data_IF_387868833986
#
_entry.id   IF_387868833986
#
_cell.length_a   1.000
_cell.length_b   1.000
_cell.length_c   1.000
_cell.angle_alpha   90.00
_cell.angle_beta   90.00
_cell.angle_gamma   90.00
#
_symmetry.space_group_name_H-M   'P 1'
#
loop_
_entity.id
_entity.type
_entity.pdbx_description
1 polymer ?
#
# COMPACT_ATOMS: atom_id res chain seq x y z
N UNK A 1 -19.17 -0.57 17.50
CA UNK A 1 -20.31 -0.67 18.58
C UNK A 1 -21.26 -0.59 18.16
N UNK A 2 -22.46 -1.48 18.31
CA UNK A 2 -24.05 -1.07 17.66
C UNK A 2 -24.45 0.10 18.32
N UNK A 3 -24.33 0.34 18.94
CA UNK A 3 -24.81 2.27 19.34
C UNK A 3 -24.15 3.28 18.90
N UNK A 4 -23.37 3.57 17.96
CA UNK A 4 -22.78 4.61 17.06
C UNK A 4 -21.51 4.68 17.69
N UNK A 5 -20.62 4.30 18.47
CA UNK A 5 -19.43 4.52 19.39
C UNK A 5 -18.44 3.65 18.80
N UNK A 6 -17.05 3.97 18.48
CA UNK A 6 -16.18 2.88 18.58
C UNK A 6 -15.39 3.00 19.83
N UNK A 7 -14.94 2.02 19.30
CA UNK A 7 -13.55 1.43 20.74
C UNK A 7 -12.62 1.04 19.92
N UNK A 8 -11.48 2.24 20.21
CA UNK A 8 -9.73 1.16 19.80
C UNK A 8 -9.33 0.25 20.22
N UNK A 9 -9.52 -0.77 19.13
CA UNK A 9 -8.57 -2.09 19.47
C UNK A 9 -7.91 -2.18 18.67
N UNK A 10 -6.76 -1.42 18.30
CA UNK A 10 -5.34 -1.87 17.81
C UNK A 10 -4.52 -2.55 18.17
N UNK A 11 -4.23 -2.28 19.40
CA UNK A 11 -3.52 -3.41 19.92
C UNK A 11 -3.90 -4.53 20.41
N UNK A 12 -5.31 -4.56 20.30
CA UNK A 12 -5.91 -6.00 20.82
C UNK A 12 -5.99 -6.93 19.45
N UNK A 13 -5.98 -5.85 17.99
CA UNK A 13 -6.07 -6.98 16.92
C UNK A 13 -5.03 -7.01 16.22
N UNK A 14 -3.68 -6.61 16.96
CA UNK A 14 -2.18 -6.52 16.57
C UNK A 14 -2.05 -5.70 14.90
N UNK A 15 -2.95 -4.50 15.26
CA UNK A 15 -2.76 -3.72 13.74
C UNK A 15 -1.81 -2.36 14.25
N UNK A 16 -1.54 -2.45 15.07
CA UNK A 16 -0.36 -1.09 15.37
C UNK A 16 0.66 -0.65 14.55
N UNK A 17 0.89 -1.57 13.39
CA UNK A 17 2.02 -1.03 12.56
C UNK A 17 3.65 -1.78 13.32
N UNK A 18 3.31 -2.38 14.56
CA UNK A 18 5.05 -2.54 15.16
C UNK A 18 6.12 -3.48 14.08
N UNK A 19 5.43 -4.46 12.78
CA UNK A 19 5.96 -5.63 11.96
C UNK A 19 6.72 -4.20 10.89
N UNK A 20 6.38 -5.11 9.84
CA UNK A 20 7.29 -4.44 8.95
C UNK A 20 7.28 -2.96 8.18
N UNK A 21 5.89 -2.54 8.98
CA UNK A 21 5.69 -1.05 8.61
C UNK A 21 6.22 -0.13 9.79
N UNK A 22 6.99 -0.87 10.71
CA UNK A 22 7.56 0.02 11.83
C UNK A 22 7.92 1.40 11.73
N UNK A 23 7.24 2.64 11.91
CA UNK A 23 8.15 4.32 11.20
C UNK A 23 7.86 4.48 10.33
N UNK A 24 6.72 3.69 9.59
CA UNK A 24 6.35 4.31 7.95
C UNK A 24 4.77 5.63 8.14
N UNK A 25 5.05 6.03 7.23
CA UNK A 25 3.31 6.51 7.66
C UNK A 25 2.48 6.21 6.97
N UNK A 26 1.37 5.89 6.85
CA UNK A 26 0.59 5.14 6.58
C UNK A 26 -0.32 6.02 5.43
N UNK A 27 -0.89 5.88 4.66
CA UNK A 27 -1.29 6.60 3.24
C UNK A 27 -3.03 6.14 2.79
N UNK A 28 -2.65 4.69 3.08
CA UNK A 28 -4.04 4.26 2.49
C UNK A 28 -4.21 2.62 2.98
N UNK A 29 -5.88 2.26 2.75
CA UNK A 29 -6.20 0.65 2.90
C UNK A 29 -6.90 0.13 1.98
N UNK A 30 -7.06 -1.44 1.57
CA UNK A 30 -7.65 -2.22 0.95
C UNK A 30 -7.95 -3.05 2.36
N UNK A 31 -9.07 -3.36 1.78
CA UNK A 31 -9.99 -4.60 2.43
C UNK A 31 -10.34 -5.82 1.35
N UNK A 32 -9.86 -6.57 1.04
CA UNK A 32 -10.51 -8.49 0.42
C UNK A 32 -10.19 -9.23 1.36
N UNK A 33 -10.90 -10.04 0.78
CA UNK A 33 -10.60 -11.44 1.28
C UNK A 33 -9.46 -11.95 0.51
N UNK A 34 -8.01 -12.41 0.42
CA UNK A 34 -7.14 -12.52 -0.63
C UNK A 34 -7.40 -13.81 -0.49
N UNK A 35 -7.06 -14.95 0.66
CA UNK A 35 -6.53 -16.26 0.95
C UNK A 35 -8.20 -16.95 1.26
N UNK A 36 -9.34 -16.43 0.81
CA UNK A 36 -10.50 -17.39 0.24
C UNK A 36 -11.36 -17.48 1.61
N UNK A 37 -10.36 -17.42 2.89
CA UNK A 37 -11.00 -18.35 3.82
C UNK A 37 -12.34 -17.60 4.97
N UNK A 38 -12.78 -16.10 4.04
CA UNK A 38 -14.28 -16.04 4.39
C UNK A 38 -13.84 -14.71 5.29
N UNK A 39 -12.67 -14.40 5.72
CA UNK A 39 -12.96 -13.34 6.98
C UNK A 39 -11.82 -12.43 5.84
N UNK A 40 -12.01 -11.09 6.17
CA UNK A 40 -11.64 -9.71 5.09
C UNK A 40 -9.98 -9.31 5.86
N UNK A 41 -8.83 -9.53 5.49
CA UNK A 41 -8.03 -8.93 4.95
C UNK A 41 -7.42 -7.35 4.76
N UNK A 42 -6.54 -7.09 5.39
CA UNK A 42 -6.28 -5.64 5.18
C UNK A 42 -4.52 -5.42 4.59
N UNK A 43 -4.56 -4.51 3.23
CA UNK A 43 -3.52 -4.10 3.20
C UNK A 43 -3.52 -2.85 2.97
N UNK A 44 -2.08 -2.39 3.84
CA UNK A 44 -1.93 -0.79 4.34
C UNK A 44 -0.33 -0.45 3.50
N UNK A 45 -1.06 0.66 2.93
CA UNK A 45 0.03 1.34 1.77
C UNK A 45 0.55 2.49 2.91
N UNK A 46 2.06 2.78 2.41
CA UNK A 46 2.55 3.15 3.53
C UNK A 46 3.89 4.46 2.94
N UNK A 47 4.31 5.33 3.18
CA UNK A 47 6.18 5.79 3.17
C UNK A 47 6.66 5.50 3.76
N UNK A 48 7.51 4.38 3.47
CA UNK A 48 8.25 2.58 3.44
C UNK A 48 7.37 1.82 3.30
N UNK A 49 7.73 0.34 3.75
CA UNK A 49 7.11 -0.67 3.70
C UNK A 49 5.54 -0.79 3.84
N UNK A 50 4.63 -1.10 3.20
CA UNK A 50 3.56 -1.80 3.18
C UNK A 50 3.51 -2.64 3.94
N UNK A 51 2.59 -3.18 4.34
CA UNK A 51 1.72 -4.28 5.09
C UNK A 51 0.74 -4.71 4.72
N UNK A 52 0.76 -6.33 4.48
CA UNK A 52 -0.31 -7.60 4.59
C UNK A 52 -1.11 -7.95 5.87
N UNK A 53 -1.87 -7.37 6.63
CA UNK A 53 -2.41 -8.36 7.88
C UNK A 53 -3.78 -9.45 6.91
N UNK A 54 -3.07 -10.57 7.59
CA UNK A 54 -4.16 -11.64 7.09
C UNK A 54 -4.88 -11.91 8.60
N UNK A 55 -6.25 -11.67 8.34
CA UNK A 55 -7.33 -11.96 9.53
C UNK A 55 -7.29 -13.51 10.13
N UNK A 56 -7.04 -13.81 11.44
CA UNK A 56 -7.26 -14.84 11.90
C UNK A 56 -8.42 -15.29 12.20
N UNK A 57 -9.44 -14.86 11.84
CA UNK A 57 -10.97 -15.15 11.91
C UNK A 57 -11.50 -15.01 13.96
N UNK A 58 -10.78 -14.29 14.25
CA UNK A 58 -10.70 -14.11 15.87
C UNK A 58 -10.53 -12.83 16.43
N UNK A 59 -10.74 -11.86 15.48
CA UNK A 59 -10.60 -10.49 15.75
C UNK A 59 -9.39 -9.97 16.24
N UNK A 60 -8.30 -10.76 15.60
CA UNK A 60 -6.66 -10.47 15.82
C UNK A 60 -6.56 -10.90 14.19
N UNK A 61 -5.16 -9.68 13.62
CA UNK A 61 -4.62 -9.74 12.64
C UNK A 61 -3.15 -10.78 12.78
N UNK A 62 -2.60 -11.21 11.84
CA UNK A 62 -0.90 -11.73 11.49
C UNK A 62 -0.04 -10.63 10.43
N UNK A 63 0.66 -10.36 10.84
CA UNK A 63 1.75 -9.03 9.90
C UNK A 63 2.08 -10.37 9.03
N UNK A 64 1.78 -11.09 7.61
CA UNK A 64 2.35 -11.70 6.66
C UNK A 64 3.17 -10.98 5.12
N UNK A 65 3.25 -9.82 5.37
CA UNK A 65 4.00 -9.01 4.55
C UNK A 65 5.41 -10.01 3.88
N UNK A 66 5.96 -9.92 4.57
CA UNK A 66 7.78 -10.53 4.26
C UNK A 66 7.52 -11.93 3.79
N UNK A 67 6.59 -13.21 4.30
CA UNK A 67 6.05 -14.44 3.71
C UNK A 67 5.43 -13.68 2.24
N UNK A 68 4.43 -13.25 2.16
CA UNK A 68 3.26 -12.57 1.31
C UNK A 68 4.64 -12.08 -0.24
N UNK A 69 5.54 -11.50 0.61
CA UNK A 69 6.34 -11.27 -0.48
C UNK A 69 6.18 -9.27 -1.10
N UNK A 70 5.04 -8.45 -0.19
CA UNK A 70 4.26 -7.38 -0.61
C UNK A 70 4.68 -6.05 0.01
N UNK A 71 5.94 -6.32 0.89
CA UNK A 71 6.50 -4.76 1.39
C UNK A 71 6.72 -3.48 0.38
N UNK A 72 6.94 -4.13 -0.78
CA UNK A 72 7.12 -2.85 -1.50
C UNK A 72 8.72 -2.71 -1.05
N UNK A 73 9.20 -1.59 -1.51
CA UNK A 73 10.42 -0.54 -1.00
C UNK A 73 10.89 0.01 -0.08
N UNK A 74 11.63 -0.02 1.03
CA UNK A 74 11.85 1.03 1.54
C UNK A 74 11.83 2.08 2.11
N UNK A 75 11.94 3.24 0.85
CA UNK A 75 11.67 4.24 0.58
C UNK A 75 10.57 4.46 -0.65
N UNK A 76 9.40 3.81 -0.62
CA UNK A 76 8.71 3.86 -1.84
C UNK A 76 7.54 4.65 -1.10
N UNK A 77 7.13 5.12 -1.61
CA UNK A 77 5.40 5.87 -1.46
C UNK A 77 4.43 6.10 -1.87
N UNK A 78 3.89 4.58 -1.24
CA UNK A 78 2.95 3.95 -1.94
C UNK A 78 1.46 5.03 -0.98
N UNK A 79 0.54 5.10 -1.94
CA UNK A 79 -0.37 6.01 -1.92
C UNK A 79 -1.88 5.31 -1.48
N UNK A 80 -2.19 4.22 -2.34
CA UNK A 80 -3.51 3.77 -2.46
C UNK A 80 -3.03 2.89 -3.48
N UNK A 81 -4.26 1.73 -3.12
CA UNK A 81 -4.29 0.32 -3.27
C UNK A 81 -6.04 -0.34 -3.57
N UNK A 82 -5.95 -1.49 -3.92
CA UNK A 82 -7.04 -2.57 -4.60
C UNK A 82 -6.68 -3.38 -4.69
N UNK A 83 -7.56 -4.62 -4.25
CA UNK A 83 -7.86 -5.56 -4.10
C UNK A 83 -8.72 -5.83 -5.71
N UNK A 84 -7.98 -6.71 -6.70
CA UNK A 84 -8.65 -7.36 -8.04
C UNK A 84 -8.62 -8.58 -8.29
N UNK A 85 -9.64 -8.99 -9.21
CA UNK A 85 -9.21 -10.10 -9.83
C UNK A 85 -8.57 -9.86 -11.22
N UNK A 86 -7.36 -9.83 -11.54
CA UNK A 86 -7.02 -9.00 -13.01
C UNK A 86 -7.03 -9.93 -13.68
N UNK A 87 -6.93 -11.35 -13.76
CA UNK A 87 -6.52 -12.70 -14.58
C UNK A 87 -7.64 -13.43 -14.61
N UNK A 88 -8.44 -13.19 -13.88
CA UNK A 88 -10.09 -14.22 -13.64
C UNK A 88 -9.56 -15.69 -13.63
N UNK A 89 -8.76 -16.00 -12.47
CA UNK A 89 -8.55 -17.03 -11.90
C UNK A 89 -9.21 -17.84 -10.83
N UNK A 90 -9.67 -16.38 -10.06
CA UNK A 90 -10.39 -16.57 -8.87
C UNK A 90 -9.78 -15.99 -7.72
N UNK A 91 -8.83 -15.82 -7.23
CA UNK A 91 -7.94 -15.00 -6.49
C UNK A 91 -7.85 -13.61 -6.35
N UNK A 92 -7.69 -12.74 -5.34
CA UNK A 92 -7.50 -11.63 -5.20
C UNK A 92 -6.13 -11.20 -5.24
N UNK A 93 -5.62 -10.64 -6.47
CA UNK A 93 -4.46 -9.85 -6.53
C UNK A 93 -4.67 -8.60 -6.08
N UNK A 94 -3.22 -7.55 -5.75
CA UNK A 94 -3.14 -6.25 -5.52
C UNK A 94 -2.35 -5.68 -6.25
N UNK A 95 -2.85 -4.66 -6.45
CA UNK A 95 -2.77 -3.23 -7.14
C UNK A 95 -2.11 -2.00 -6.00
N UNK A 96 -1.10 -1.96 -6.38
CA UNK A 96 -0.59 -0.63 -5.31
C UNK A 96 -0.07 0.67 -6.17
N UNK A 97 -0.71 1.85 -5.76
CA UNK A 97 -0.31 3.06 -6.67
C UNK A 97 1.14 3.53 -5.70
N UNK A 98 1.73 4.25 -6.79
CA UNK A 98 3.05 4.85 -6.06
C UNK A 98 3.43 6.53 -6.09
N UNK A 99 3.71 6.97 -6.07
CA UNK A 99 3.75 8.40 -6.13
C UNK A 99 5.50 9.56 -6.71
N UNK A 100 5.69 9.31 -5.63
CA UNK A 100 7.39 10.08 -5.96
C UNK A 100 8.89 9.04 -5.87
N UNK A 101 9.55 9.43 -6.09
CA UNK A 101 11.09 9.11 -5.18
C UNK A 101 11.52 10.77 -4.23
N UNK A 102 10.81 10.32 -3.31
CA UNK A 102 11.09 11.31 -2.25
C UNK A 102 11.21 10.57 -1.36
N UNK A 103 13.05 11.24 -0.33
CA UNK A 103 13.87 10.71 0.09
C UNK A 103 13.85 12.41 1.34
N UNK A 104 14.06 11.37 2.54
CA UNK A 104 14.36 12.23 3.50
C UNK A 104 15.18 13.50 3.67
N UNK A 105 16.45 12.63 3.60
CA UNK A 105 17.70 13.49 3.53
C UNK A 105 18.29 14.03 2.18
N UNK A 106 17.66 13.62 0.85
CA UNK A 106 17.91 14.67 -0.16
C UNK A 106 16.54 15.74 -0.29
N UNK A 107 15.64 15.92 0.35
CA UNK A 107 14.65 16.89 0.31
C UNK A 107 15.13 18.01 -0.34
N UNK A 108 14.97 18.61 -1.59
CA UNK A 108 15.63 19.65 -1.83
C UNK A 108 14.93 21.20 -1.48
N UNK A 109 15.52 21.88 -1.65
CA UNK A 109 14.53 23.43 -0.80
C UNK A 109 14.28 23.96 -1.85
N UNK A 110 13.02 24.08 -1.32
CA UNK A 110 11.73 24.97 -2.15
C UNK A 110 11.52 26.14 -1.74
N UNK A 111 11.26 27.40 -2.38
CA UNK A 111 11.03 28.72 -1.74
C UNK A 111 11.69 29.86 -1.82
N UNK A 112 11.94 30.81 -0.79
CA UNK A 112 12.74 31.75 -1.18
C UNK A 112 13.87 32.21 -0.55
N UNK A 113 15.40 31.47 -1.42
CA UNK A 113 16.22 31.27 -0.23
C UNK A 113 16.68 32.75 0.31
N UNK A 114 16.56 33.52 0.00
CA UNK A 114 16.91 34.88 0.44
C UNK A 114 16.73 35.44 2.17
N UNK A 115 15.20 34.74 1.82
CA UNK A 115 14.33 35.28 3.54
C UNK A 115 14.23 33.88 4.43
N UNK A 116 14.50 32.91 3.73
CA UNK A 116 15.14 31.23 4.19
C UNK A 116 13.56 30.57 4.69
N UNK A 117 12.85 31.32 3.69
CA UNK A 117 11.47 30.86 3.73
C UNK A 117 11.50 29.83 3.09
N UNK A 118 10.86 28.61 3.44
CA UNK A 118 10.83 27.18 2.57
C UNK A 118 9.41 27.24 2.66
N UNK A 119 9.16 26.36 1.39
CA UNK A 119 8.09 26.33 1.27
C UNK A 119 7.50 24.61 0.51
N UNK A 120 6.60 23.44 0.68
CA UNK A 120 6.14 22.50 -0.50
C UNK A 120 6.87 22.55 -1.65
N UNK A 121 7.68 21.39 -2.25
CA UNK A 121 7.78 21.21 -3.16
C UNK A 121 6.92 20.85 -4.30
N UNK A 122 6.85 21.48 -5.24
CA UNK A 122 6.09 20.98 -6.55
C UNK A 122 6.33 19.74 -6.79
N UNK A 123 5.35 18.79 -7.50
CA UNK A 123 5.55 17.06 -7.60
C UNK A 123 6.41 17.23 -8.79
N UNK A 124 6.26 17.80 -9.63
CA UNK A 124 7.49 17.71 -10.96
C UNK A 124 8.57 18.02 -10.57
N UNK A 125 9.18 18.11 -9.51
CA UNK A 125 10.76 18.36 -8.84
C UNK A 125 11.32 17.00 -8.21
N UNK A 126 10.48 15.76 -8.21
CA UNK A 126 10.61 14.36 -8.45
C UNK A 126 10.42 13.94 -9.25
N UNK A 127 11.12 12.55 -9.53
CA UNK A 127 10.82 11.35 -10.34
C UNK A 127 9.21 11.05 -10.02
N UNK A 128 8.41 10.31 -10.79
CA UNK A 128 7.33 9.17 -10.57
C UNK A 128 8.36 8.01 -9.97
N UNK A 129 7.28 7.29 -9.38
CA UNK A 129 7.30 5.63 -9.04
C UNK A 129 6.44 4.86 -9.49
N UNK A 130 7.36 3.56 -10.40
CA UNK A 130 6.35 2.66 -11.33
C UNK A 130 5.27 2.02 -9.86
N UNK A 131 3.77 1.94 -10.24
CA UNK A 131 2.94 1.54 -9.48
C UNK A 131 2.82 -0.02 -9.88
N UNK A 132 2.75 -0.92 -9.00
CA UNK A 132 3.11 -2.03 -8.76
C UNK A 132 1.39 -3.16 -8.42
N UNK A 133 1.38 -4.33 -9.96
CA UNK A 133 0.75 -5.57 -9.69
C UNK A 133 0.98 -6.89 -9.19
N UNK A 134 0.63 -7.20 -8.27
CA UNK A 134 0.75 -8.22 -7.38
C UNK A 134 0.06 -9.11 -7.44
N UNK A 135 0.13 -10.30 -8.67
CA UNK A 135 -0.63 -11.21 -8.42
C UNK A 135 -0.63 -12.58 -7.66
N UNK A 136 -1.35 -12.62 -7.30
CA UNK A 136 -1.84 -14.27 -5.80
C UNK A 136 -1.56 -15.22 -6.98
N UNK A 137 -0.49 -16.09 -5.64
CA UNK A 137 -0.60 -17.35 -6.59
C UNK A 137 -1.23 -18.55 -5.81
N UNK A 138 -2.48 -18.50 -4.91
CA UNK A 138 -3.21 -19.23 -4.44
C UNK A 138 -2.63 -19.95 -3.22
N UNK A 139 -1.74 -19.43 -2.68
CA UNK A 139 -1.12 -20.12 -1.52
C UNK A 139 -0.30 -19.25 -0.54
N UNK A 140 -0.71 -17.92 -0.47
CA UNK A 140 -0.28 -16.71 0.34
C UNK A 140 0.57 -16.12 -0.06
N UNK A 141 0.94 -16.17 -1.09
CA UNK A 141 2.30 -15.78 -1.68
C UNK A 141 2.06 -14.72 -2.88
N UNK A 142 2.44 -13.71 -3.04
CA UNK A 142 2.64 -12.73 -4.42
C UNK A 142 3.56 -12.76 -5.13
N UNK A 143 3.30 -12.78 -6.64
CA UNK A 143 4.37 -12.41 -7.79
C UNK A 143 4.18 -10.86 -8.38
N UNK A 144 5.15 -10.12 -8.12
CA UNK A 144 5.49 -8.94 -9.07
C UNK A 144 5.23 -9.44 -10.54
N UNK A 145 4.14 -8.64 -11.05
CA UNK A 145 3.90 -8.78 -12.73
C UNK A 145 3.49 -7.53 -13.35
N UNK A 146 3.99 -6.63 -12.48
CA UNK A 146 3.90 -5.35 -12.96
C UNK A 146 4.32 -4.80 -14.52
N UNK A 147 5.56 -5.02 -14.82
CA UNK A 147 6.26 -4.94 -16.31
C UNK A 147 5.33 -6.26 -16.67
N UNK A 148 5.37 -7.35 -16.56
CA UNK A 148 4.44 -8.15 -17.72
C UNK A 148 3.29 -7.77 -18.12
N UNK A 149 2.58 -7.11 -17.12
CA UNK A 149 1.35 -6.58 -17.37
C UNK A 149 1.47 -5.43 -17.70
N UNK A 150 2.18 -4.67 -18.37
CA UNK A 150 2.60 -3.27 -18.75
C UNK A 150 2.42 -2.31 -18.00
N UNK A 151 1.93 -2.52 -16.96
CA UNK A 151 1.64 -1.02 -16.17
C UNK A 151 2.62 -0.25 -15.22
N UNK A 152 4.13 -0.80 -15.20
CA UNK A 152 5.38 -0.70 -14.82
C UNK A 152 5.80 1.05 -15.66
N UNK A 153 5.19 1.86 -15.38
CA UNK A 153 5.08 3.45 -15.49
C UNK A 153 6.03 3.76 -14.98
N UNK A 154 7.27 4.32 -14.90
CA UNK A 154 7.89 5.09 -14.00
C UNK A 154 7.76 6.71 -13.96
N UNK A 155 7.59 6.78 -15.14
CA UNK A 155 6.76 8.19 -15.01
C UNK A 155 5.34 8.80 -14.72
N UNK A 156 4.41 8.11 -13.82
CA UNK A 156 3.52 7.93 -12.62
C UNK A 156 3.55 8.49 -11.80
N UNK A 157 2.41 9.38 -11.08
CA UNK A 157 2.31 10.03 -9.82
C UNK A 157 1.24 9.41 -9.69
N UNK A 158 0.78 8.27 -9.15
CA UNK A 158 -0.53 7.53 -8.78
C UNK A 158 -0.46 8.18 -7.16
N UNK A 159 -2.03 8.16 -7.39
CA UNK A 159 -2.93 9.42 -5.70
C UNK A 159 -3.97 8.26 -5.20
N UNK A 160 -4.47 7.31 -6.35
CA UNK A 160 -5.54 7.35 -5.90
C UNK A 160 -5.80 5.70 -6.77
N UNK A 161 -6.34 5.12 -6.15
CA UNK A 161 -7.21 3.64 -7.26
C UNK A 161 -8.61 3.24 -6.93
N UNK A 162 -9.27 3.08 -7.76
CA UNK A 162 -10.49 2.30 -7.76
C UNK A 162 -10.64 1.29 -8.73
N UNK A 163 -10.88 -0.01 -7.96
CA UNK A 163 -11.27 -0.85 -9.14
C UNK A 163 -12.91 -1.13 -9.36
N UNK A 164 -13.40 -1.22 -10.89
CA UNK A 164 -14.91 -1.13 -11.38
C UNK A 164 -14.42 -2.04 -12.60
N UNK A 165 -15.80 -2.65 -12.54
CA UNK A 165 -16.10 -3.71 -13.85
C UNK A 165 -17.04 -2.81 -14.72
N UNK A 166 -16.67 -2.34 -15.69
CA UNK A 166 -17.90 -0.92 -16.43
C UNK A 166 -17.85 -1.62 -17.86
N UNK A 167 -17.95 -2.88 -17.89
CA UNK A 167 -18.70 -3.65 -19.29
C UNK A 167 -19.29 -4.45 -19.19
#
# INVERSE_FOLDING_TARGET
NKNGTFTDVTAQARVDGSGAGKGAYKTGVAVGDYDGNGYLDLFVTSFGPDILYKNNGDGTFTDVTAAAGVAGGASEWSTSTGFLDYDRDGDLDLYVANYLDFRLKENPFCGLRKDGYRMYCHPTMFDGVADRLFRNNGNGTFTDVSRAAGIANPAGKGLGVTVCDFD
#
